data_IF_385705490680
#
_entry.id   IF_385705490680
#
_cell.length_a   1.000
_cell.length_b   1.000
_cell.length_c   1.000
_cell.angle_alpha   90.00
_cell.angle_beta   90.00
_cell.angle_gamma   90.00
#
_symmetry.space_group_name_H-M   'P 1'
#
loop_
_entity.id
_entity.type
_entity.pdbx_description
1 polymer ?
#
# COMPACT_ATOMS: atom_id res chain seq x y z
N UNK A 1 -23.26 3.07 4.57
CA UNK A 1 -22.07 3.06 5.29
C UNK A 1 -21.90 1.58 5.83
N UNK A 2 -22.46 0.63 5.84
CA UNK A 2 -21.85 -0.90 6.32
C UNK A 2 -20.94 -1.02 5.36
N UNK A 3 -21.82 -1.36 3.96
CA UNK A 3 -21.38 -1.80 2.70
C UNK A 3 -19.49 -1.50 2.56
N UNK A 4 -19.00 -0.10 2.59
CA UNK A 4 -18.05 0.76 2.87
C UNK A 4 -16.82 -0.08 3.58
N UNK A 5 -17.17 0.03 5.12
CA UNK A 5 -16.68 -1.03 6.44
C UNK A 5 -16.11 -2.22 5.72
N UNK A 6 -17.03 -2.81 5.14
CA UNK A 6 -16.89 -4.17 4.75
C UNK A 6 -16.43 -4.09 4.13
N UNK A 7 -16.27 -3.75 2.52
CA UNK A 7 -15.12 -3.68 1.78
C UNK A 7 -13.93 -3.02 1.93
N UNK A 8 -13.78 -2.48 2.70
CA UNK A 8 -12.72 -1.67 3.32
C UNK A 8 -11.92 -2.99 4.25
N UNK A 9 -12.59 -3.89 4.73
CA UNK A 9 -12.33 -4.80 5.53
C UNK A 9 -12.06 -5.75 5.11
N UNK A 10 -12.70 -6.31 3.76
CA UNK A 10 -12.35 -7.66 3.08
C UNK A 10 -11.47 -7.66 2.24
N UNK A 11 -11.04 -6.18 2.13
CA UNK A 11 -9.58 -5.46 0.95
C UNK A 11 -8.90 -5.89 2.11
N UNK A 12 -8.45 -5.10 3.49
CA UNK A 12 -7.33 -5.63 4.04
C UNK A 12 -7.22 -6.96 4.53
N UNK A 13 -8.41 -7.98 4.83
CA UNK A 13 -7.92 -9.46 4.79
C UNK A 13 -7.21 -9.59 3.31
N UNK A 14 -8.01 -9.73 2.26
CA UNK A 14 -7.06 -10.59 0.72
C UNK A 14 -6.20 -10.07 1.03
N UNK A 15 -5.65 -8.59 0.87
CA UNK A 15 -4.42 -8.02 1.10
C UNK A 15 -3.49 -8.54 1.55
N UNK A 16 -3.89 -8.53 3.58
CA UNK A 16 -2.98 -8.89 3.83
C UNK A 16 -2.57 -10.68 4.09
N UNK A 17 -3.58 -11.37 3.32
CA UNK A 17 -3.30 -12.67 3.36
C UNK A 17 -2.57 -13.03 1.92
N UNK A 18 -2.55 -12.25 0.64
CA UNK A 18 -2.05 -12.32 -0.06
C UNK A 18 -0.20 -11.95 -0.08
N UNK A 19 -0.09 -11.07 1.13
CA UNK A 19 1.21 -10.59 1.40
C UNK A 19 1.91 -11.25 2.23
N UNK A 20 1.48 -12.26 3.04
CA UNK A 20 1.55 -13.44 3.90
C UNK A 20 1.92 -14.71 3.03
N UNK A 21 1.50 -15.23 2.03
CA UNK A 21 1.33 -16.22 1.63
C UNK A 21 2.97 -15.73 -0.10
N UNK A 22 2.92 -14.54 0.37
CA UNK A 22 4.12 -14.21 -1.14
C UNK A 22 5.15 -14.16 -0.03
N UNK A 23 5.27 -14.15 1.16
CA UNK A 23 6.18 -14.09 2.21
C UNK A 23 6.92 -15.57 2.25
N UNK A 24 5.51 -16.44 2.62
CA UNK A 24 6.04 -17.90 2.91
C UNK A 24 6.89 -18.51 2.05
N UNK A 25 6.62 -17.83 0.84
CA UNK A 25 7.12 -17.99 -0.72
C UNK A 25 8.61 -17.52 -0.79
N UNK A 26 8.96 -16.77 -0.35
CA UNK A 26 10.57 -16.30 -0.16
C UNK A 26 11.21 -17.01 0.90
N UNK A 27 10.70 -17.08 2.02
CA UNK A 27 10.98 -17.81 3.07
C UNK A 27 11.69 -19.28 3.07
N UNK A 28 10.62 -19.92 2.44
CA UNK A 28 10.92 -21.90 2.18
C UNK A 28 11.98 -21.97 1.12
N UNK A 29 12.10 -21.35 0.51
CA UNK A 29 13.29 -21.59 -0.50
C UNK A 29 14.21 -21.61 -0.25
N UNK A 30 14.78 -23.03 -0.89
CA UNK A 30 16.43 -23.73 -0.25
C UNK A 30 16.96 -22.88 -1.79
N UNK A 31 16.92 -22.66 -2.71
CA UNK A 31 17.93 -22.47 -3.64
C UNK A 31 17.43 -20.99 -4.18
N UNK A 32 19.16 -20.46 -4.19
CA UNK A 32 19.56 -18.80 -4.10
C UNK A 32 18.66 -18.29 -5.20
N UNK A 33 18.81 -19.07 -6.39
CA UNK A 33 18.28 -18.16 -7.76
C UNK A 33 17.03 -18.27 -7.69
N UNK A 34 16.11 -18.89 -6.90
CA UNK A 34 14.36 -19.29 -7.17
C UNK A 34 14.31 -18.12 -5.56
N UNK A 35 15.17 -17.77 -4.68
CA UNK A 35 14.82 -16.91 -3.61
C UNK A 35 15.06 -15.26 -4.22
N UNK A 36 15.99 -15.36 -5.19
CA UNK A 36 15.98 -13.95 -5.85
C UNK A 36 14.71 -13.46 -6.80
N UNK A 37 14.47 -14.80 -7.55
CA UNK A 37 13.11 -14.27 -8.17
C UNK A 37 11.97 -13.89 -7.74
N UNK A 38 11.81 -14.73 -6.41
CA UNK A 38 10.85 -14.56 -5.41
C UNK A 38 10.47 -12.80 -4.77
N UNK A 39 11.80 -12.87 -4.42
CA UNK A 39 12.11 -11.52 -4.26
C UNK A 39 11.84 -10.34 -4.52
N UNK A 40 12.11 -10.43 -5.90
CA UNK A 40 12.16 -9.58 -7.06
C UNK A 40 10.50 -9.71 -7.74
N UNK A 41 9.96 -10.28 -7.66
CA UNK A 41 8.85 -10.75 -8.12
C UNK A 41 7.91 -10.14 -6.72
N UNK A 42 7.54 -10.05 -5.30
CA UNK A 42 7.57 -9.56 -4.35
C UNK A 42 7.88 -7.85 -4.73
N UNK A 43 8.98 -7.48 -4.78
CA UNK A 43 8.96 -6.43 -4.74
C UNK A 43 8.60 -5.59 -5.85
N UNK A 44 8.35 -5.97 -6.77
CA UNK A 44 7.47 -5.20 -8.19
C UNK A 44 6.15 -5.23 -7.66
N UNK A 45 5.36 -6.33 -6.92
CA UNK A 45 3.98 -6.18 -6.39
C UNK A 45 3.80 -5.04 -5.73
N UNK A 46 4.61 -5.26 -4.44
CA UNK A 46 4.92 -3.90 -3.85
C UNK A 46 4.69 -2.81 -4.16
N UNK A 47 5.32 -2.43 -5.35
CA UNK A 47 6.05 -1.03 -5.94
C UNK A 47 4.77 -0.55 -7.09
N UNK A 48 3.95 -1.76 -7.66
CA UNK A 48 2.76 -1.19 -8.30
C UNK A 48 1.55 -1.30 -7.52
N UNK A 49 1.53 -2.69 -6.93
CA UNK A 49 0.02 -3.43 -6.12
C UNK A 49 0.24 -2.26 -5.10
N UNK A 50 0.89 -1.27 -4.34
CA UNK A 50 0.61 -0.55 -3.11
C UNK A 50 0.00 0.48 -3.19
N UNK A 51 0.50 1.50 -5.43
CA UNK A 51 0.09 2.77 -5.48
C UNK A 51 -1.56 2.41 -6.21
N UNK A 52 -1.67 0.98 -6.78
CA UNK A 52 -2.77 0.55 -7.17
C UNK A 52 -4.33 0.13 -6.25
N UNK A 53 -4.02 -0.54 -5.35
CA UNK A 53 -4.20 -0.51 -3.95
C UNK A 53 -4.79 1.12 -3.79
N UNK A 54 -4.22 2.16 -3.11
CA UNK A 54 -4.20 3.35 -3.12
C UNK A 54 -5.20 3.63 -3.68
N UNK A 55 -5.03 3.72 -5.18
CA UNK A 55 -5.86 4.32 -6.28
C UNK A 55 -7.88 3.59 -6.24
N UNK A 56 -7.89 2.37 -5.37
CA UNK A 56 -9.48 2.02 -5.38
C UNK A 56 -9.42 2.19 -3.94
N UNK A 57 -8.72 2.61 -2.90
CA UNK A 57 -9.40 3.01 -1.81
C UNK A 57 -9.78 4.23 -2.24
N UNK A 58 -9.01 5.17 -2.55
CA UNK A 58 -9.65 6.42 -3.08
C UNK A 58 -10.67 6.73 -3.60
N UNK A 59 -11.15 5.91 -4.95
CA UNK A 59 -12.15 5.92 -5.32
C UNK A 59 -13.19 5.33 -4.60
N UNK A 60 -13.45 4.51 -3.84
CA UNK A 60 -14.22 3.90 -2.86
C UNK A 60 -14.57 5.32 -2.09
N UNK A 61 -13.49 6.01 -1.15
CA UNK A 61 -13.40 7.17 -0.62
C UNK A 61 -14.36 8.39 -1.27
N UNK A 62 -14.13 8.65 -2.75
CA UNK A 62 -15.07 9.51 -3.73
C UNK A 62 -16.53 8.84 -3.42
N UNK A 63 -16.72 7.65 -4.05
CA UNK A 63 -18.29 7.13 -3.50
C UNK A 63 -18.60 7.71 -2.42
N UNK A 64 -18.51 6.78 -1.76
CA UNK A 64 -18.75 7.41 -0.24
C UNK A 64 -18.99 8.78 0.26
N UNK A 65 -17.65 9.34 -0.21
CA UNK A 65 -18.01 11.05 0.03
C UNK A 65 -19.47 11.59 -0.70
N UNK A 66 -19.89 11.19 -2.32
CA UNK A 66 -20.31 11.62 -3.26
C UNK A 66 -21.85 11.46 -2.41
N UNK A 67 -21.73 10.42 -1.81
CA UNK A 67 -23.21 9.62 -1.21
C UNK A 67 -23.61 10.08 -0.19
N UNK A 68 -22.93 10.88 0.76
CA UNK A 68 -23.30 11.29 2.21
C UNK A 68 -22.07 11.99 3.29
N UNK A 69 -21.35 12.76 2.26
CA UNK A 69 -20.73 13.68 2.68
C UNK A 69 -19.40 13.26 4.17
N UNK A 70 -19.48 12.44 3.85
CA UNK A 70 -18.56 12.18 5.01
C UNK A 70 -17.03 11.94 4.83
N UNK A 71 -16.54 13.30 5.00
CA UNK A 71 -14.93 13.23 5.09
C UNK A 71 -13.70 12.40 5.78
N UNK A 72 -14.47 11.49 6.59
CA UNK A 72 -14.05 10.39 7.78
C UNK A 72 -13.83 9.38 5.97
N UNK A 73 -14.50 9.46 5.42
CA UNK A 73 -14.08 8.37 4.39
C UNK A 73 -12.46 8.63 3.89
N UNK A 74 -12.22 9.35 3.67
CA UNK A 74 -10.85 10.02 3.04
C UNK A 74 -9.35 9.66 4.30
N UNK A 75 -10.57 10.08 5.42
CA UNK A 75 -8.94 9.64 6.56
C UNK A 75 -8.98 8.74 6.71
N UNK A 76 -9.80 7.96 6.76
CA UNK A 76 -9.69 6.50 6.82
C UNK A 76 -9.06 5.71 5.85
N UNK A 77 -9.24 5.83 4.66
CA UNK A 77 -8.49 5.46 3.12
C UNK A 77 -6.99 5.80 3.54
N UNK A 78 -6.68 6.88 3.86
CA UNK A 78 -5.63 7.82 4.27
C UNK A 78 -4.44 7.03 5.23
N UNK A 79 -5.39 6.66 6.34
CA UNK A 79 -4.62 6.35 7.46
C UNK A 79 -4.24 4.06 7.34
N UNK A 80 -5.24 3.82 6.49
CA UNK A 80 -5.00 2.71 6.22
C UNK A 80 -3.94 2.14 5.41
N UNK A 81 -3.74 3.49 4.41
CA UNK A 81 -2.87 3.02 3.11
C UNK A 81 -1.50 3.48 3.64
N UNK A 82 -1.42 4.46 4.60
CA UNK A 82 -0.21 4.61 5.36
C UNK A 82 0.37 3.96 6.37
N UNK A 83 -0.92 3.10 6.79
CA UNK A 83 -0.35 1.99 7.92
C UNK A 83 0.03 0.71 7.34
N UNK A 84 -0.42 0.52 6.45
CA UNK A 84 -0.28 -0.49 5.50
C UNK A 84 0.85 -0.82 4.55
N UNK A 85 1.01 0.68 3.94
CA UNK A 85 2.71 0.79 3.05
C UNK A 85 3.74 0.89 4.30
N UNK A 86 3.51 1.38 5.04
CA UNK A 86 4.69 1.37 6.41
C UNK A 86 4.96 0.06 6.77
N UNK A 87 4.28 -0.76 6.62
CA UNK A 87 4.03 -2.06 7.52
C UNK A 87 4.98 -2.81 5.93
N UNK A 88 4.31 -3.13 5.09
CA UNK A 88 5.09 -3.45 3.97
C UNK A 88 6.11 -3.10 3.65
N UNK A 89 6.66 -2.08 3.56
CA UNK A 89 8.12 -1.68 2.85
C UNK A 89 9.06 -2.29 4.28
N UNK A 90 8.76 -1.98 5.50
CA UNK A 90 9.36 -2.33 6.76
C UNK A 90 9.51 -4.11 6.86
N UNK A 91 8.71 -4.62 6.10
CA UNK A 91 9.09 -5.78 5.41
C UNK A 91 10.02 -6.63 4.83
N UNK A 92 9.58 -6.01 3.54
CA UNK A 92 10.90 -5.41 2.37
C UNK A 92 12.19 -5.85 2.83
N UNK A 93 12.21 -4.42 3.49
CA UNK A 93 14.09 -4.31 3.97
C UNK A 93 14.03 -5.28 5.29
N UNK A 94 12.93 -6.03 6.04
CA UNK A 94 13.58 -7.47 6.52
C UNK A 94 13.65 -8.22 5.60
N UNK A 95 13.06 -8.62 4.62
CA UNK A 95 13.51 -9.75 3.59
C UNK A 95 15.07 -9.45 2.85
N UNK A 96 14.68 -8.10 2.80
CA UNK A 96 16.01 -7.51 1.94
C UNK A 96 17.41 -7.90 3.03
N UNK A 97 17.34 -7.98 4.18
CA UNK A 97 18.34 -8.30 4.71
C UNK A 97 18.53 -9.42 5.24
N UNK A 98 17.47 -10.31 5.08
CA UNK A 98 17.75 -11.86 5.42
C UNK A 98 18.30 -12.45 3.93
N UNK A 99 17.94 -11.60 3.05
CA UNK A 99 18.59 -12.31 1.58
C UNK A 99 19.56 -11.70 1.58
N UNK A 100 20.62 -10.98 2.28
CA UNK A 100 21.58 -10.46 2.08
C UNK A 100 22.47 -10.87 2.63
N UNK A 101 21.86 -11.69 3.87
CA UNK A 101 22.69 -12.68 4.60
C UNK A 101 22.71 -13.80 4.60
N UNK A 102 21.47 -14.09 3.37
CA UNK A 102 21.35 -15.66 2.74
C UNK A 102 22.52 -15.64 1.49
N UNK A 103 22.52 -14.86 1.10
CA UNK A 103 23.26 -14.76 -0.41
C UNK A 103 24.81 -14.37 -0.47
N UNK A 104 24.68 -13.49 0.49
CA UNK A 104 25.84 -12.22 0.70
C UNK A 104 26.03 -11.36 -0.36
N UNK A 105 24.66 -11.31 -1.56
CA UNK A 105 24.68 -10.31 -2.23
C UNK A 105 23.97 -9.07 -2.41
N UNK A 106 24.62 -7.98 -2.42
CA UNK A 106 23.68 -6.90 -2.22
C UNK A 106 23.16 -6.25 -3.71
N UNK A 107 22.81 -7.14 -4.98
CA UNK A 107 22.01 -7.61 -6.05
C UNK A 107 20.32 -7.70 -5.57
N UNK A 108 20.14 -6.69 -5.35
CA UNK A 108 18.72 -6.53 -4.57
C UNK A 108 18.25 -5.58 -3.64
N UNK A 109 19.05 -4.87 -3.31
CA UNK A 109 19.26 -3.61 -1.98
C UNK A 109 19.42 -2.35 -2.53
N UNK A 110 17.90 -1.73 -2.39
CA UNK A 110 17.48 -0.83 -3.10
C UNK A 110 17.25 0.08 -1.07
N UNK A 111 18.31 0.52 -0.68
CA UNK A 111 18.48 0.75 0.60
C UNK A 111 17.46 1.87 1.24
N UNK A 112 16.76 2.61 0.08
CA UNK A 112 16.09 3.87 -0.43
C UNK A 112 14.96 3.60 0.28
N UNK A 113 14.06 1.88 -0.06
CA UNK A 113 12.56 1.53 -0.18
C UNK A 113 11.93 1.76 0.95
N UNK A 114 12.90 2.52 2.07
CA UNK A 114 11.71 2.86 3.66
C UNK A 114 11.64 4.38 3.03
N UNK A 115 12.54 5.16 2.71
CA UNK A 115 12.17 6.63 2.23
C UNK A 115 11.32 6.85 1.17
N UNK A 116 11.45 5.83 -0.01
CA UNK A 116 10.18 5.34 -0.77
C UNK A 116 8.77 5.62 -0.17
N UNK A 117 8.92 4.05 1.02
CA UNK A 117 7.28 4.10 1.71
C UNK A 117 6.64 5.50 2.04
N UNK A 118 7.32 6.49 2.73
CA UNK A 118 7.55 7.71 3.48
C UNK A 118 7.08 8.63 2.32
N UNK A 119 7.51 8.79 0.92
CA UNK A 119 7.65 9.49 0.14
C UNK A 119 5.98 9.18 -1.00
N UNK A 120 5.83 7.62 -0.80
CA UNK A 120 3.94 7.34 -1.06
C UNK A 120 3.34 7.78 0.07
N UNK A 121 3.56 7.72 0.67
CA UNK A 121 2.66 8.27 1.97
C UNK A 121 2.60 9.65 2.25
N UNK A 122 3.16 10.31 2.11
CA UNK A 122 2.82 12.06 1.49
C UNK A 122 2.60 12.42 0.39
N UNK A 123 2.64 11.83 -0.36
CA UNK A 123 1.61 11.67 -1.83
C UNK A 123 0.29 11.26 -1.79
N UNK A 124 0.12 10.15 -1.29
CA UNK A 124 -1.20 9.59 -0.71
C UNK A 124 -1.50 10.82 0.03
N UNK A 125 -1.32 11.65 0.99
CA UNK A 125 -1.77 12.62 2.21
C UNK A 125 -2.12 14.10 1.31
N UNK A 126 -1.22 13.96 0.62
CA UNK A 126 -1.55 15.03 -1.12
C UNK A 126 -2.84 15.03 -1.67
N UNK A 127 -3.03 13.55 -2.13
CA UNK A 127 -3.92 13.22 -3.19
C UNK A 127 -5.14 13.42 -1.85
N UNK A 128 -4.92 13.10 -1.03
CA UNK A 128 -6.34 13.18 -0.34
C UNK A 128 -6.30 14.10 -0.09
N UNK A 129 -5.84 15.31 0.32
CA UNK A 129 -5.97 16.74 0.63
C UNK A 129 -6.53 17.36 -0.56
N UNK A 130 -5.97 17.26 -1.61
CA UNK A 130 -6.39 17.71 -3.00
C UNK A 130 -7.86 17.32 -3.24
N UNK A 131 -7.99 16.09 -3.49
CA UNK A 131 -9.31 15.64 -3.51
C UNK A 131 -9.93 16.20 -2.61
N UNK A 132 -10.48 16.18 -1.20
CA UNK A 132 -10.92 17.27 -0.45
C UNK A 132 -11.27 18.87 -1.03
N UNK A 133 -10.23 19.04 -0.87
CA UNK A 133 -10.54 20.49 -1.56
C UNK A 133 -11.19 20.63 -3.01
N UNK A 134 -10.84 19.63 -3.85
CA UNK A 134 -11.67 19.94 -4.99
C UNK A 134 -12.71 19.84 -5.21
N UNK A 135 -13.57 18.85 -4.30
CA UNK A 135 -14.96 18.81 -3.73
C UNK A 135 -15.48 19.71 -2.62
N UNK A 136 -14.83 20.27 -2.06
CA UNK A 136 -15.12 21.52 -1.08
C UNK A 136 -15.69 22.47 -1.96
N UNK A 137 -14.66 22.69 -2.98
CA UNK A 137 -14.62 23.92 -3.81
C UNK A 137 -15.78 24.10 -4.92
N UNK A 138 -16.19 22.92 -5.27
CA UNK A 138 -17.23 22.60 -6.26
C UNK A 138 -18.28 22.47 -5.21
N UNK A 139 -18.66 22.22 -4.39
CA UNK A 139 -19.61 22.45 -3.40
C UNK A 139 -19.91 23.72 -3.26
N UNK A 140 -19.15 24.46 -3.13
CA UNK A 140 -19.26 25.92 -2.41
C UNK A 140 -19.53 26.85 -3.59
N UNK A 141 -19.34 26.29 -5.22
CA UNK A 141 -19.89 27.39 -6.53
C UNK A 141 -20.95 26.66 -6.58
N UNK A 142 -21.72 25.67 -6.26
CA UNK A 142 -23.11 25.18 -6.43
C UNK A 142 -23.99 25.51 -5.67
N UNK A 143 -23.22 26.02 -4.37
CA UNK A 143 -24.75 27.23 -3.16
C UNK A 143 -24.86 28.35 -3.69
#
# INVERSE_FOLDING_TARGET
>A
MKWFYVLLFVFVVVFSYCLLQAKQAVMDTSSIEQAVLNYHTYAEWLTYGVPAAFLILLILANFSFTARQHIGSFVYAFLFFTVFTIADYVFLNKLFFEFLNRTGQWRGGNTMIGIFALLLCVMAGGLVLANYLIRYTIKKYKS
#
